data_IF_520890441863
#
_entry.id   IF_520890441863
#
_cell.length_a   1.000
_cell.length_b   1.000
_cell.length_c   1.000
_cell.angle_alpha   90.00
_cell.angle_beta   90.00
_cell.angle_gamma   90.00
#
_symmetry.space_group_name_H-M   'P 1'
#
loop_
_entity.id
_entity.type
_entity.pdbx_description
1 polymer ?
#
# COMPACT_ATOMS: atom_id res chain seq x y z
N UNK A 1 -6.40 -3.27 20.79
CA UNK A 1 -6.68 -2.81 19.72
C UNK A 1 -8.33 -2.19 19.35
N UNK A 2 -8.27 -0.84 19.18
CA UNK A 2 -9.54 -0.59 18.61
C UNK A 2 -10.23 -1.71 17.58
N UNK A 3 -11.68 -1.70 17.82
CA UNK A 3 -12.28 -3.01 17.15
C UNK A 3 -13.04 -3.03 15.70
N UNK A 4 -12.43 -1.75 15.47
CA UNK A 4 -12.24 -0.64 14.37
C UNK A 4 -11.62 -0.67 13.17
N UNK A 5 -10.56 -1.23 13.09
CA UNK A 5 -9.32 -2.07 12.26
C UNK A 5 -9.59 -3.38 11.87
N UNK A 6 -10.59 -3.75 10.67
CA UNK A 6 -9.73 -5.41 10.50
C UNK A 6 -8.75 -5.87 10.48
N UNK A 7 -8.56 -6.99 11.00
CA UNK A 7 -7.26 -8.13 10.48
C UNK A 7 -7.18 -7.80 9.35
N UNK A 8 -5.60 -7.82 9.15
CA UNK A 8 -4.60 -7.52 7.83
C UNK A 8 -5.29 -6.39 7.08
N UNK A 9 -5.57 -4.98 7.80
CA UNK A 9 -5.47 -3.83 7.64
C UNK A 9 -5.03 -2.85 8.81
N UNK A 10 -4.68 -1.76 7.99
CA UNK A 10 -4.19 -0.63 9.16
C UNK A 10 -4.61 0.75 9.26
N UNK A 11 -4.77 1.09 10.36
CA UNK A 11 -5.15 3.08 10.16
C UNK A 11 -4.14 3.82 10.12
N UNK A 12 -4.20 4.93 8.57
CA UNK A 12 -3.26 5.67 8.56
C UNK A 12 -4.21 6.95 8.64
N UNK A 13 -3.35 8.43 9.18
CA UNK A 13 -4.05 9.61 9.56
C UNK A 13 -3.13 10.24 8.50
N UNK A 14 -3.76 11.23 7.70
CA UNK A 14 -3.50 11.81 6.39
C UNK A 14 -3.56 13.41 6.74
N UNK A 15 -2.08 13.94 6.58
CA UNK A 15 -2.28 15.24 6.76
C UNK A 15 -3.13 16.51 7.74
N UNK A 16 -3.26 17.59 8.21
CA UNK A 16 -3.50 18.66 9.19
C UNK A 16 -4.39 18.30 9.95
N UNK A 17 -5.48 17.62 9.06
CA UNK A 17 -6.94 17.44 9.37
C UNK A 17 -6.66 15.75 9.38
N UNK A 18 -5.76 14.96 9.83
CA UNK A 18 -5.63 13.96 10.63
C UNK A 18 -6.49 12.97 9.66
N UNK A 19 -7.01 13.09 8.24
CA UNK A 19 -8.07 12.04 7.96
C UNK A 19 -7.45 10.73 7.76
N UNK A 20 -8.53 9.86 8.30
CA UNK A 20 -8.38 8.64 8.66
C UNK A 20 -8.70 7.63 7.58
N UNK A 21 -7.52 6.59 7.43
CA UNK A 21 -7.42 6.34 6.08
C UNK A 21 -7.34 4.36 6.23
N UNK A 22 -8.54 3.48 5.99
CA UNK A 22 -8.12 1.94 6.58
C UNK A 22 -7.28 1.55 5.28
N UNK A 23 -6.02 0.90 5.11
CA UNK A 23 -5.64 0.29 3.94
C UNK A 23 -5.14 -0.71 4.15
N UNK A 24 -5.40 -1.89 3.10
CA UNK A 24 -4.22 -3.21 3.48
C UNK A 24 -2.96 -2.91 4.56
N UNK A 25 -2.46 -4.07 4.87
CA UNK A 25 -1.07 -4.05 5.29
C UNK A 25 -0.37 -4.61 4.23
N UNK A 26 -1.00 -5.27 3.58
CA UNK A 26 -0.11 -5.62 1.73
C UNK A 26 0.98 -4.44 1.19
N UNK A 27 0.30 -3.14 1.59
CA UNK A 27 0.47 -1.80 0.39
C UNK A 27 1.51 -1.27 1.24
N UNK A 28 2.39 -1.59 2.59
CA UNK A 28 3.65 -1.16 3.15
C UNK A 28 4.94 -2.09 2.99
N UNK A 29 4.26 -3.39 1.91
CA UNK A 29 5.43 -3.72 1.07
C UNK A 29 5.78 -3.48 -0.23
N UNK A 30 4.70 -2.45 -1.02
CA UNK A 30 4.59 -2.16 -1.99
C UNK A 30 5.81 -0.96 -2.17
N UNK A 31 6.82 -1.10 -3.45
CA UNK A 31 7.99 -0.21 -3.67
C UNK A 31 7.35 1.79 -3.13
N UNK A 32 5.97 1.47 -3.67
CA UNK A 32 5.75 2.86 -4.19
C UNK A 32 4.75 3.54 -2.24
N UNK A 33 5.05 2.55 -1.60
CA UNK A 33 4.34 2.95 -0.26
C UNK A 33 5.47 2.86 0.66
N UNK A 34 6.88 2.20 0.01
CA UNK A 34 8.02 2.53 0.99
C UNK A 34 8.63 3.53 0.54
N UNK A 35 8.78 4.18 -0.77
CA UNK A 35 9.60 5.36 -1.10
C UNK A 35 8.86 6.61 -0.64
N UNK A 36 7.10 6.16 -0.33
CA UNK A 36 6.66 7.78 0.50
C UNK A 36 6.69 7.51 1.92
N UNK A 37 6.90 6.19 2.44
CA UNK A 37 7.68 6.39 4.22
C UNK A 37 8.57 7.17 4.56
N UNK A 38 9.47 6.53 2.99
CA UNK A 38 11.36 6.97 3.25
C UNK A 38 11.57 8.60 2.98
N UNK A 39 10.62 9.28 2.07
CA UNK A 39 10.78 10.81 1.90
C UNK A 39 9.64 11.27 3.70
N UNK A 40 8.73 10.78 4.21
CA UNK A 40 8.56 11.14 4.94
C UNK A 40 9.59 11.27 6.26
N UNK A 41 10.01 9.87 6.72
CA UNK A 41 10.98 9.66 7.71
C UNK A 41 12.26 11.04 6.97
N UNK A 42 12.59 11.19 5.77
CA UNK A 42 13.72 12.23 5.35
C UNK A 42 13.44 13.70 5.86
N UNK A 43 12.39 13.93 5.92
CA UNK A 43 11.97 15.69 5.73
C UNK A 43 11.35 16.04 7.48
N UNK A 44 10.64 14.54 7.84
CA UNK A 44 9.95 14.99 9.13
C UNK A 44 10.04 14.29 10.22
N UNK A 45 11.66 13.52 10.40
CA UNK A 45 11.97 12.03 11.38
C UNK A 45 10.86 11.53 11.66
N UNK A 46 11.56 10.18 12.19
CA UNK A 46 10.74 9.04 12.67
C UNK A 46 10.53 9.57 14.26
N UNK A 47 9.09 9.74 14.10
CA UNK A 47 8.01 9.12 15.88
C UNK A 47 7.48 8.50 15.72
N UNK A 48 8.01 7.00 16.43
CA UNK A 48 7.33 5.81 16.98
C UNK A 48 6.13 6.01 17.63
N UNK A 49 6.00 6.56 18.13
CA UNK A 49 5.56 7.03 19.82
C UNK A 49 3.32 6.80 19.41
N UNK A 50 3.19 6.83 18.40
CA UNK A 50 1.59 6.63 18.01
C UNK A 50 1.46 6.26 16.50
N UNK A 51 0.03 6.53 16.31
CA UNK A 51 -0.59 6.08 14.73
C UNK A 51 0.37 6.71 13.98
N UNK A 52 0.48 6.25 12.40
CA UNK A 52 1.01 6.11 11.42
C UNK A 52 0.44 6.93 10.44
N UNK A 53 0.97 8.57 10.42
CA UNK A 53 0.60 9.91 10.34
C UNK A 53 1.43 10.11 9.04
N UNK A 54 0.36 10.70 7.29
CA UNK A 54 1.04 10.50 6.26
C UNK A 54 1.19 12.50 6.39
N UNK A 55 2.12 13.33 6.42
CA UNK A 55 2.02 14.73 5.99
C UNK A 55 1.93 15.15 4.46
N UNK A 56 0.85 14.83 3.85
CA UNK A 56 0.63 14.69 2.41
C UNK A 56 -0.95 14.98 2.60
N UNK A 57 -1.21 15.82 1.46
CA UNK A 57 -2.70 16.15 1.34
C UNK A 57 -3.60 14.68 1.19
N UNK A 58 -4.98 14.96 1.55
CA UNK A 58 -5.41 13.77 1.44
C UNK A 58 -5.90 13.07 -0.84
N UNK A 59 -5.87 14.24 -1.24
CA UNK A 59 -5.77 14.07 -2.72
C UNK A 59 -4.87 13.14 -3.19
N UNK A 60 -3.73 13.76 -3.23
CA UNK A 60 -2.65 12.77 -3.20
C UNK A 60 -2.28 11.37 -2.92
N UNK A 61 -2.62 11.32 -1.14
CA UNK A 61 -2.62 9.76 -0.38
C UNK A 61 -3.79 9.18 -1.41
N UNK A 62 -4.70 9.39 -1.44
CA UNK A 62 -6.06 8.64 -2.60
C UNK A 62 -5.46 8.51 -3.95
N UNK A 63 -4.95 9.13 -4.35
CA UNK A 63 -4.10 9.13 -6.26
C UNK A 63 -3.23 8.25 -6.15
N UNK A 64 -2.36 7.83 -4.61
CA UNK A 64 -1.20 6.87 -4.41
C UNK A 64 -2.02 5.40 -4.05
N UNK A 65 -3.01 5.07 -3.58
CA UNK A 65 -3.52 4.13 -3.24
C UNK A 65 -4.34 3.62 -4.61
N UNK A 66 -4.36 4.75 -4.72
CA UNK A 66 -5.11 4.09 -6.37
C UNK A 66 -4.41 3.41 -7.09
N UNK A 67 -3.08 4.59 -7.25
CA UNK A 67 -1.62 3.75 -8.42
C UNK A 67 -1.11 2.11 -7.78
N UNK A 68 -1.26 1.87 -6.54
CA UNK A 68 -0.89 0.71 -5.89
C UNK A 68 -1.84 -0.35 -6.42
N UNK A 69 -3.04 0.04 -6.41
CA UNK A 69 -4.01 -0.96 -6.09
C UNK A 69 -4.01 -1.45 -8.03
N UNK A 70 -3.68 -0.64 -8.77
CA UNK A 70 -3.64 -0.92 -10.23
C UNK A 70 -2.15 -1.90 -10.42
N UNK A 71 -1.29 -1.29 -9.91
CA UNK A 71 -0.03 -2.37 -9.83
C UNK A 71 -0.20 -3.52 -9.77
N UNK A 72 -0.83 -3.92 -8.70
CA UNK A 72 -1.57 -5.15 -8.18
C UNK A 72 -2.55 -6.18 -8.71
N UNK A 73 -3.30 -5.25 -9.97
CA UNK A 73 -4.04 -5.93 -10.78
C UNK A 73 -3.19 -6.24 -12.01
N UNK A 74 -2.07 -5.35 -12.53
CA UNK A 74 -1.22 -6.00 -13.78
C UNK A 74 -0.36 -7.19 -13.24
N UNK A 75 0.17 -7.22 -11.96
CA UNK A 75 0.95 -8.72 -11.66
C UNK A 75 -0.21 -9.61 -11.72
N UNK A 76 -1.61 -9.54 -11.29
CA UNK A 76 -2.22 -10.39 -11.00
C UNK A 76 -2.80 -11.04 -12.65
N UNK A 77 -3.06 -10.39 -13.66
CA UNK A 77 -3.24 -11.04 -15.28
C UNK A 77 -1.61 -11.60 -15.80
N UNK A 78 -0.64 -11.65 -14.92
CA UNK A 78 0.42 -12.13 -16.02
C UNK A 78 0.62 -13.55 -15.27
N UNK A 79 0.00 -14.17 -14.36
CA UNK A 79 -0.08 -15.58 -13.53
C UNK A 79 -0.82 -16.40 -14.28
N UNK A 80 -1.40 -16.18 -15.49
CA UNK A 80 -2.40 -17.06 -16.28
C UNK A 80 -1.26 -17.50 -17.69
N UNK A 81 -0.18 -17.20 -17.28
CA UNK A 81 0.35 -18.37 -19.26
C UNK A 81 1.94 -18.79 -18.74
N UNK A 82 1.39 -20.09 -17.69
CA UNK A 82 2.15 -20.69 -17.50
C UNK A 82 1.52 -22.41 -17.17
N UNK A 83 0.95 -22.75 -18.14
CA UNK A 83 0.49 -24.62 -18.06
C UNK A 83 -0.06 -24.55 -19.30
N UNK A 84 0.27 -24.88 -20.77
CA UNK A 84 0.54 -26.40 -21.00
C UNK A 84 1.62 -27.01 -21.94
N UNK A 85 3.15 -26.80 -21.68
CA UNK A 85 3.50 -27.84 -22.79
C UNK A 85 2.99 -29.37 -22.27
N UNK A 86 2.73 -29.82 -23.55
CA UNK A 86 3.21 -31.60 -23.78
C UNK A 86 3.58 -32.04 -24.94
N UNK A 87 4.54 -32.59 -25.20
CA UNK A 87 5.55 -33.22 -26.20
C UNK A 87 4.65 -34.02 -26.89
N UNK A 88 4.22 -33.97 -28.08
CA UNK A 88 3.67 -35.27 -28.86
C UNK A 88 4.95 -36.10 -29.75
N UNK A 89 5.48 -36.64 -29.11
CA UNK A 89 6.59 -37.90 -29.88
C UNK A 89 5.65 -38.74 -30.77
N UNK A 90 5.84 -38.11 -32.04
CA UNK A 90 5.81 -39.51 -33.22
C UNK A 90 6.19 -38.83 -34.78
#
# INVERSE_FOLDING_TARGET
MPNDVPRGYLAVYVGPELRRFIIPTSYLSDPLFKVLLEKVEEEFGFDHSGALTIPCDAETFKYLIQCMENHRKEQADQSNAAENTSPVEE
#
